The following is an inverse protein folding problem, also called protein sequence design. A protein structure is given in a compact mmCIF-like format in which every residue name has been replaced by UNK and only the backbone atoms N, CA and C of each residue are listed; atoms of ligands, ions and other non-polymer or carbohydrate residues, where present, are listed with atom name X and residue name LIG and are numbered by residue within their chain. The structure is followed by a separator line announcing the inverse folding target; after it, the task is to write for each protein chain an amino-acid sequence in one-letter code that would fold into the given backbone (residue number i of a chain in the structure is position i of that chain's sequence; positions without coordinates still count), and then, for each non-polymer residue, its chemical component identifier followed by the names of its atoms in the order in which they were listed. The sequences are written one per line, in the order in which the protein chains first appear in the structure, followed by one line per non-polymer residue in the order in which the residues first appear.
data_IF_308378134783
#
_entry.id   IF_308378134783
#
_cell.length_a   1.000
_cell.length_b   1.000
_cell.length_c   1.000
_cell.angle_alpha   90.00
_cell.angle_beta   90.00
_cell.angle_gamma   90.00
#
_symmetry.space_group_name_H-M   'P 1'
#
loop_
_entity.id
_entity.type
_entity.pdbx_description
1 polymer ?
#
# COMPACT_ATOMS: atom_id res chain seq x y z
N UNK A 1 -6.89 -20.90 -9.85
CA UNK A 1 -6.21 -19.47 -10.17
C UNK A 1 -6.56 -18.68 -10.98
N UNK A 2 -6.29 -17.64 -10.50
CA UNK A 2 -6.48 -16.04 -11.81
C UNK A 2 -5.53 -16.52 -13.00
N UNK A 3 -6.00 -16.24 -13.85
CA UNK A 3 -5.00 -16.28 -15.36
C UNK A 3 -5.66 -14.41 -15.89
N UNK A 4 -4.18 -14.05 -16.30
CA UNK A 4 -4.65 -12.76 -17.01
C UNK A 4 -3.78 -12.86 -17.99
N UNK A 5 -4.28 -12.33 -19.03
CA UNK A 5 -3.75 -11.82 -20.03
C UNK A 5 -3.39 -10.56 -20.98
N UNK A 6 -1.82 -10.71 -20.91
CA UNK A 6 -0.91 -10.07 -19.99
C UNK A 6 -0.71 -9.35 -22.16
N UNK A 7 -1.38 -9.51 -23.44
CA UNK A 7 -1.09 -9.29 -24.29
C UNK A 7 -2.07 -7.67 -24.38
N UNK A 8 -2.86 -7.68 -24.19
CA UNK A 8 -3.26 -6.44 -23.79
C UNK A 8 -2.75 -5.31 -22.67
N UNK A 9 -1.67 -5.50 -21.69
CA UNK A 9 -1.35 -4.84 -20.82
C UNK A 9 0.00 -4.24 -21.07
N UNK A 10 0.11 -2.96 -20.73
CA UNK A 10 1.43 -2.12 -20.69
C UNK A 10 2.37 -3.21 -19.85
N UNK A 11 3.65 -2.77 -20.81
CA UNK A 11 5.01 -3.54 -20.52
C UNK A 11 4.90 -2.78 -18.81
N UNK A 12 4.82 -1.13 -18.06
CA UNK A 12 5.29 -0.98 -17.17
C UNK A 12 4.31 -1.66 -16.18
N UNK A 13 3.27 -1.90 -15.98
CA UNK A 13 2.19 -2.65 -15.25
C UNK A 13 2.74 -4.31 -15.14
N UNK A 14 2.93 -4.81 -16.56
CA UNK A 14 3.20 -6.15 -16.50
C UNK A 14 4.58 -6.53 -16.10
N UNK A 15 5.34 -5.43 -15.95
CA UNK A 15 6.74 -5.53 -14.88
C UNK A 15 6.34 -5.20 -13.41
N UNK A 16 5.74 -3.81 -13.19
CA UNK A 16 5.58 -3.98 -11.58
C UNK A 16 4.47 -5.61 -11.11
N UNK A 17 3.75 -6.09 -12.33
CA UNK A 17 2.66 -7.16 -11.23
C UNK A 17 4.07 -8.78 -11.33
N UNK A 18 5.52 -8.61 -12.17
CA UNK A 18 5.91 -10.02 -12.14
C UNK A 18 7.20 -9.81 -11.30
N UNK A 19 7.70 -8.41 -11.26
CA UNK A 19 8.87 -7.71 -9.93
C UNK A 19 8.43 -8.18 -8.56
N UNK A 20 9.64 -9.04 -8.40
CA UNK A 20 9.46 -10.54 -7.09
C UNK A 20 9.35 -9.77 -5.62
N UNK A 21 10.20 -8.44 -5.86
CA UNK A 21 10.23 -7.42 -4.71
C UNK A 21 9.02 -6.33 -4.57
N UNK A 22 8.45 -6.48 -5.70
CA UNK A 22 7.14 -5.53 -5.76
C UNK A 22 5.77 -5.51 -5.08
N UNK A 23 5.19 -4.70 -4.79
CA UNK A 23 4.05 -4.50 -4.01
C UNK A 23 3.19 -4.84 -4.82
N UNK A 24 2.92 -4.98 -6.23
CA UNK A 24 1.75 -5.09 -7.46
C UNK A 24 2.35 -6.87 -7.13
N UNK A 25 3.10 -7.55 -7.12
CA UNK A 25 3.65 -9.05 -7.67
C UNK A 25 2.86 -9.74 -6.09
N UNK A 26 3.39 -8.88 -4.76
CA UNK A 26 2.81 -9.63 -3.39
C UNK A 26 1.18 -9.53 -3.77
N UNK A 27 0.57 -8.28 -4.34
CA UNK A 27 -0.92 -8.67 -4.23
C UNK A 27 -1.81 -9.71 -5.29
N UNK A 28 -0.67 -9.70 -5.97
CA UNK A 28 -1.02 -10.90 -7.43
C UNK A 28 -0.73 -12.12 -6.90
N UNK A 29 0.20 -12.31 -6.06
CA UNK A 29 0.31 -13.53 -5.38
C UNK A 29 -0.91 -13.92 -4.48
N UNK A 30 -1.16 -12.93 -3.68
CA UNK A 30 -2.48 -13.30 -2.69
C UNK A 30 -3.71 -13.02 -3.12
N UNK A 31 -3.82 -12.93 -4.31
CA UNK A 31 -5.19 -12.80 -5.15
C UNK A 31 -5.33 -14.37 -6.05
N UNK A 32 -4.26 -15.17 -6.52
CA UNK A 32 -4.14 -16.00 -6.92
C UNK A 32 -4.82 -17.28 -6.62
N UNK A 33 -5.10 -17.43 -5.14
CA UNK A 33 -5.73 -18.17 -4.60
C UNK A 33 -7.37 -18.07 -4.45
N UNK A 34 -7.90 -17.32 -4.40
CA UNK A 34 -9.42 -15.99 -4.46
C UNK A 34 -9.97 -16.77 -5.61
N UNK A 35 -10.97 -17.86 -5.02
CA UNK A 35 -11.60 -17.90 -6.63
C UNK A 35 -13.02 -16.61 -6.73
N UNK A 36 -13.43 -15.93 -5.89
CA UNK A 36 -14.19 -15.14 -5.81
C UNK A 36 -13.72 -14.01 -6.75
N UNK A 37 -12.44 -13.76 -7.32
CA UNK A 37 -11.89 -12.82 -7.79
C UNK A 37 -11.79 -12.73 -9.36
N UNK A 38 -12.55 -11.62 -9.87
CA UNK A 38 -12.16 -12.02 -11.76
C UNK A 38 -11.35 -10.54 -11.58
N UNK A 39 -10.76 -10.31 -12.70
CA UNK A 39 -9.69 -9.45 -13.70
C UNK A 39 -10.29 -8.90 -14.59
N UNK A 40 -10.38 -7.36 -15.18
CA UNK A 40 -10.50 -6.76 -16.47
C UNK A 40 -9.51 -6.62 -16.49
N UNK A 41 -8.49 -6.28 -17.68
CA UNK A 41 -7.19 -6.36 -17.60
C UNK A 41 -7.45 -4.72 -18.92
N UNK A 42 -7.08 -3.56 -18.55
CA UNK A 42 -6.81 -2.41 -19.22
C UNK A 42 -5.29 -1.91 -19.52
N UNK A 43 -5.04 -1.37 -20.68
CA UNK A 43 -3.34 -0.97 -21.00
C UNK A 43 -2.99 -0.80 -19.77
N UNK A 44 -3.31 0.40 -19.24
CA UNK A 44 -2.57 0.72 -18.13
C UNK A 44 -3.30 0.35 -16.65
N UNK A 45 -4.29 -0.27 -16.48
CA UNK A 45 -4.92 -0.21 -15.32
C UNK A 45 -5.61 -1.99 -14.59
N UNK A 46 -5.72 -2.98 -13.86
CA UNK A 46 -6.39 -3.64 -14.00
C UNK A 46 -7.26 -3.30 -12.94
N UNK A 47 -8.45 -3.82 -13.24
CA UNK A 47 -9.98 -3.80 -11.96
C UNK A 47 -9.78 -5.07 -11.85
N UNK A 48 -10.23 -5.44 -10.22
CA UNK A 48 -10.12 -6.44 -9.54
C UNK A 48 -11.94 -6.39 -8.89
N UNK A 49 -12.60 -7.12 -9.61
CA UNK A 49 -13.64 -7.68 -9.08
C UNK A 49 -14.26 -8.71 -8.39
N UNK A 50 -15.21 -8.35 -6.96
CA UNK A 50 -15.17 -9.83 -6.17
C UNK A 50 -16.72 -9.79 -6.34
N UNK A 51 -17.81 -11.28 -6.74
CA UNK A 51 -18.92 -11.29 -7.00
C UNK A 51 -20.11 -9.76 -7.56
N UNK A 52 -19.02 -9.29 -8.90
CA UNK A 52 -19.50 -8.43 -9.78
C UNK A 52 -19.07 -7.05 -9.13
N UNK A 53 -18.85 -6.75 -8.17
CA UNK A 53 -18.56 -5.51 -7.37
C UNK A 53 -16.94 -5.12 -7.79
N UNK A 54 -16.74 -3.79 -8.03
CA UNK A 54 -15.09 -3.62 -8.49
C UNK A 54 -14.48 -2.80 -6.54
N UNK A 55 -13.66 -3.62 -6.40
CA UNK A 55 -13.12 -3.57 -5.26
C UNK A 55 -11.41 -3.23 -5.22
N UNK A 56 -10.72 -3.72 -6.33
CA UNK A 56 -9.66 -3.01 -6.29
C UNK A 56 -8.87 -2.33 -7.40
N UNK A 57 -8.13 -1.33 -7.90
CA UNK A 57 -7.26 -1.24 -8.72
C UNK A 57 -6.43 -1.08 -8.71
N UNK A 58 -5.25 -1.97 -9.70
CA UNK A 58 -4.04 -1.17 -9.52
C UNK A 58 -3.41 -0.40 -11.34
N UNK A 59 -3.16 -0.15 -10.90
CA UNK A 59 -2.40 1.18 -11.93
C UNK A 59 -0.61 1.10 -11.84
N UNK A 60 -0.18 0.93 -12.71
CA UNK A 60 1.00 1.09 -12.97
C UNK A 60 2.07 2.87 -12.85
N UNK A 61 1.60 3.55 -12.36
CA UNK A 61 2.08 5.00 -11.49
C UNK A 61 2.02 5.07 -10.23
N UNK A 62 0.60 4.42 -9.63
CA UNK A 62 0.11 4.99 -8.75
C UNK A 62 0.58 3.70 -8.05
N UNK A 63 -0.31 4.36 -6.38
CA UNK A 63 -0.53 2.87 -5.28
C UNK A 63 -1.40 2.18 -5.48
N UNK A 64 -1.94 0.89 -5.25
CA UNK A 64 -3.11 0.18 -5.21
C UNK A 64 -4.58 1.46 -4.77
N UNK A 65 -5.37 1.17 -5.33
CA UNK A 65 -6.84 2.26 -4.71
C UNK A 65 -7.80 1.09 -4.15
N UNK A 66 -7.69 0.75 -3.05
CA UNK A 66 -9.14 -0.09 -2.77
C UNK A 66 -9.94 0.81 -2.62
N UNK A 67 -11.44 0.23 -3.50
CA UNK A 67 -12.53 0.70 -3.45
C UNK A 67 -13.67 0.35 -2.51
N UNK A 68 -13.80 -0.95 -2.25
CA UNK A 68 -14.55 -1.91 -1.52
C UNK A 68 -13.65 -2.38 -0.25
N UNK A 69 -13.64 -1.58 0.62
CA UNK A 69 -12.54 -2.20 2.58
C UNK A 69 -13.19 -3.64 2.26
N UNK A 70 -14.39 -3.47 2.35
CA UNK A 70 -15.04 -5.01 3.17
C UNK A 70 -14.94 -6.04 2.58
N UNK A 71 -14.76 -6.16 1.44
CA UNK A 71 -14.37 -7.13 0.47
C UNK A 71 -13.45 -7.88 0.44
N UNK A 72 -12.44 -7.25 0.72
CA UNK A 72 -10.76 -7.62 0.42
C UNK A 72 -9.80 -7.52 1.64
N UNK A 73 -10.40 -6.90 2.62
CA UNK A 73 -9.38 -6.87 3.87
C UNK A 73 -8.55 -7.78 4.58
N UNK A 74 -9.09 -8.85 4.68
CA UNK A 74 -8.47 -9.91 4.74
C UNK A 74 -7.28 -10.87 4.39
N UNK A 75 -7.50 -10.49 2.51
CA UNK A 75 -6.81 -11.08 1.38
C UNK A 75 -5.46 -9.77 1.38
N UNK A 76 -5.87 -8.48 1.73
CA UNK A 76 -5.17 -7.36 1.67
C UNK A 76 -3.86 -7.06 2.71
N UNK A 77 -4.45 -7.52 3.91
CA UNK A 77 -4.38 -6.74 5.05
C UNK A 77 -2.49 -6.69 5.57
N UNK A 78 -2.14 -7.99 5.24
CA UNK A 78 -0.45 -7.83 5.08
C UNK A 78 -0.12 -7.51 3.88
N UNK A 79 -0.03 -7.69 2.66
CA UNK A 79 -0.02 -6.30 2.00
C UNK A 79 0.06 -4.95 2.29
N UNK A 80 -1.11 -4.51 2.73
CA UNK A 80 -1.29 -3.35 3.24
C UNK A 80 -0.86 -2.99 4.01
N UNK A 81 -0.30 -3.70 5.05
CA UNK A 81 0.74 -3.15 5.68
C UNK A 81 2.22 -2.69 5.18
N UNK A 82 2.57 -4.22 4.78
CA UNK A 82 3.90 -3.85 3.87
C UNK A 82 3.90 -2.67 3.23
N UNK A 83 3.09 -2.70 2.55
CA UNK A 83 3.00 -1.48 1.54
C UNK A 83 3.44 0.04 2.35
N UNK A 84 2.72 -0.03 3.55
CA UNK A 84 2.94 1.13 4.44
C UNK A 84 3.81 1.22 5.29
N UNK A 85 4.66 0.49 5.62
CA UNK A 85 6.06 -0.36 6.40
C UNK A 85 6.77 0.61 5.91
N UNK A 86 6.61 -0.04 4.04
CA UNK A 86 8.12 0.74 3.00
C UNK A 86 7.54 1.91 3.00
N UNK A 87 6.75 2.81 2.94
CA UNK A 87 6.20 4.74 2.93
C UNK A 87 6.80 4.73 4.25
N UNK A 88 6.74 4.27 5.13
CA UNK A 88 6.72 4.75 6.89
C UNK A 88 8.32 5.13 6.76
N UNK A 89 9.13 3.66 6.28
CA UNK A 89 10.93 3.86 6.66
C UNK A 89 11.47 4.58 5.08
N UNK A 90 10.54 4.49 4.33
CA UNK A 90 10.93 5.84 3.49
C UNK A 90 11.61 7.39 3.60
N UNK A 91 9.79 7.43 4.36
CA UNK A 91 9.76 8.99 4.96
C UNK A 91 10.53 9.17 6.17
N UNK A 92 10.67 8.23 7.41
CA UNK A 92 11.85 8.23 8.35
C UNK A 92 13.05 8.49 7.73
N UNK A 93 13.32 8.07 6.93
CA UNK A 93 15.46 7.99 6.16
C UNK A 93 15.30 9.53 5.56
N UNK A 94 14.26 10.09 5.07
CA UNK A 94 14.28 11.35 4.22
C UNK A 94 14.53 12.10 5.26
N UNK A 95 13.33 12.43 6.30
CA UNK A 95 13.62 12.85 7.65
C UNK A 95 15.01 13.30 7.89
N UNK A 96 15.68 11.83 8.13
CA UNK A 96 16.57 12.20 9.02
C UNK A 96 17.68 12.60 8.14
N UNK A 97 17.92 12.28 7.05
CA UNK A 97 18.45 13.44 5.78
C UNK A 97 18.75 14.82 5.35
N UNK A 98 17.09 15.55 6.16
CA UNK A 98 16.72 16.55 6.20
C UNK A 98 17.19 17.46 4.54
N UNK A 99 17.65 16.69 3.47
CA UNK A 99 17.77 17.17 2.42
C UNK A 99 16.47 17.72 1.83
N UNK A 100 16.58 19.04 0.96
CA UNK A 100 15.27 19.43 0.36
C UNK A 100 15.13 18.09 -0.72
N UNK A 101 15.89 17.69 -0.97
CA UNK A 101 15.31 17.02 -2.79
C UNK A 101 14.99 15.51 -1.86
N UNK A 102 15.21 14.78 -0.94
CA UNK A 102 14.98 13.89 0.17
C UNK A 102 13.19 14.23 0.40
N UNK A 103 13.09 15.60 0.84
CA UNK A 103 11.51 15.76 1.81
C UNK A 103 10.52 15.64 0.06
N UNK A 104 11.15 16.43 -0.72
CA UNK A 104 10.31 15.99 -1.93
C UNK A 104 9.91 14.92 -2.24
N UNK A 105 10.82 14.12 -2.19
CA UNK A 105 10.71 12.75 -2.40
C UNK A 105 9.41 12.03 -1.97
N UNK A 106 9.35 12.38 -0.60
CA UNK A 106 8.54 11.43 0.05
C UNK A 106 7.10 12.17 0.16
N UNK A 107 6.66 13.40 -0.68
CA UNK A 107 5.34 14.19 -0.12
C UNK A 107 4.17 13.57 -0.43
N UNK A 108 4.73 12.36 -1.48
CA UNK A 108 3.51 11.59 -1.75
C UNK A 108 3.36 10.53 -0.59
N UNK A 109 4.46 9.38 -0.12
CA UNK A 109 4.60 8.79 1.16
C UNK A 109 4.11 9.63 2.19
N UNK A 110 4.44 10.77 2.46
CA UNK A 110 3.60 11.03 3.61
C UNK A 110 2.42 11.50 3.58
N UNK A 111 1.60 11.93 2.35
CA UNK A 111 0.27 11.86 2.26
C UNK A 111 -0.41 11.20 2.21
N UNK A 112 0.24 9.58 1.96
CA UNK A 112 -0.63 8.45 1.99
C UNK A 112 -1.02 8.27 2.83
N UNK A 113 0.25 8.57 4.32
CA UNK A 113 0.63 7.57 5.60
C UNK A 113 -0.13 8.55 6.19
N UNK A 114 -0.57 9.40 6.18
CA UNK A 114 -1.50 10.51 6.89
C UNK A 114 -3.09 9.90 6.78
N UNK A 115 -3.10 9.93 5.18
CA UNK A 115 -4.24 8.68 4.92
C UNK A 115 -4.82 7.44 5.59
N UNK A 116 -3.92 6.73 5.74
CA UNK A 116 -4.06 5.57 6.35
C UNK A 116 -3.83 5.17 7.68
N UNK A 117 -3.80 6.55 8.43
CA UNK A 117 -3.47 6.42 9.96
C UNK A 117 -4.78 7.54 10.28
N UNK A 118 -5.36 7.73 9.52
CA UNK A 118 -7.17 8.74 9.66
C UNK A 118 -7.92 7.51 9.47
N UNK A 119 -7.27 6.12 9.00
CA UNK A 119 -8.48 5.54 8.67
C UNK A 119 -9.27 4.05 9.05
N UNK A 120 -10.27 3.91 8.63
CA UNK A 120 -10.68 3.11 9.58
C UNK A 120 -9.39 1.49 9.19
N UNK A 121 -8.89 1.60 8.48
CA UNK A 121 -8.28 0.07 8.24
C UNK A 121 -6.55 0.37 8.97
N UNK A 122 -6.35 1.44 9.15
CA UNK A 122 -5.25 1.69 10.25
C UNK A 122 -5.83 0.73 11.48
N UNK A 123 -7.12 1.43 12.20
CA UNK A 123 -7.45 0.85 13.30
C UNK A 123 -7.25 -0.68 13.29
N UNK A 124 -8.01 -1.38 11.78
CA UNK A 124 -8.36 -2.60 11.99
C UNK A 124 -7.01 -3.26 12.11
N UNK A 125 -5.86 -2.90 11.49
CA UNK A 125 -4.65 -3.34 10.95
C UNK A 125 -3.64 -3.40 12.59
N UNK A 126 -4.00 -2.03 13.24
CA UNK A 126 -3.52 -1.87 15.11
C UNK A 126 -4.12 -3.10 15.74
N UNK A 127 -5.25 -2.78 15.63
CA UNK A 127 -6.04 -4.00 16.31
C UNK A 127 -5.48 -5.47 16.03
N UNK A 128 -5.32 -6.16 15.08
CA UNK A 128 -4.80 -7.46 14.76
C UNK A 128 -3.54 -7.38 15.07
N UNK A 129 -2.69 -6.28 15.25
CA UNK A 129 -1.23 -6.29 15.97
C UNK A 129 -1.43 -6.37 17.64
N UNK A 130 -2.27 -5.74 18.10
CA UNK A 130 -2.45 -6.07 19.62
C UNK A 130 -2.70 -7.37 20.25
N UNK A 131 -3.94 -7.47 19.06
CA UNK A 131 -4.64 -9.43 19.63
C UNK A 131 -3.51 -10.35 18.89
N UNK A 132 -2.28 -10.15 18.82
CA UNK A 132 -0.87 -10.98 18.25
C UNK A 132 -1.94 -11.32 16.48
N UNK A 133 -2.65 -11.19 15.89
CA UNK A 133 -3.10 -11.91 14.41
C UNK A 133 -2.16 -11.26 13.49
N UNK A 134 -1.14 -10.86 13.73
CA UNK A 134 -0.29 -11.28 12.18
C UNK A 134 1.13 -11.84 12.57
N UNK A 135 1.53 -12.32 11.18
CA UNK A 135 2.82 -12.97 11.65
C UNK A 135 3.65 -12.27 12.49
N UNK A 136 4.55 -12.82 13.22
CA UNK A 136 5.73 -12.84 14.04
C UNK A 136 6.69 -11.54 13.21
N UNK A 137 7.05 -12.62 11.92
CA UNK A 137 8.63 -12.09 11.00
C UNK A 137 7.76 -10.63 10.47
N UNK A 138 6.40 -9.96 10.09
CA UNK A 138 6.06 -8.89 9.51
C UNK A 138 6.55 -7.98 10.61
N UNK A 139 7.12 -6.54 9.85
CA UNK A 139 7.32 -5.37 9.92
C UNK A 139 6.33 -4.47 10.22
N UNK A 140 5.98 -3.91 11.46
CA UNK A 140 4.79 -3.75 11.18
C UNK A 140 5.32 -1.76 12.45
N UNK A 141 6.60 -1.14 11.79
CA UNK A 141 6.84 0.12 12.69
C UNK A 141 5.82 1.09 12.41
N UNK A 142 5.01 1.15 10.52
CA UNK A 142 3.84 1.80 10.79
C UNK A 142 2.97 1.43 11.59
N UNK A 143 2.73 0.74 12.38
CA UNK A 143 1.16 0.34 13.23
C UNK A 143 2.55 0.82 14.61
N UNK A 144 3.03 1.46 15.06
CA UNK A 144 3.05 1.92 16.02
C UNK A 144 2.29 3.50 16.62
N UNK A 145 1.74 3.78 17.26
CA UNK A 145 0.78 4.85 17.34
C UNK A 145 1.41 5.92 17.33
N UNK A 146 2.56 5.77 18.04
CA UNK A 146 3.67 6.96 18.69
C UNK A 146 4.86 7.63 17.21
N UNK A 147 4.89 5.87 16.73
CA UNK A 147 6.44 5.95 15.34
C UNK A 147 5.68 6.66 14.18
N UNK A 148 4.05 6.54 13.97
CA UNK A 148 3.56 7.40 12.58
C UNK A 148 2.78 8.55 12.97
N UNK A 149 2.77 8.71 14.95
CA UNK A 149 2.01 10.26 14.94
C UNK A 149 3.51 10.97 14.81
N UNK A 150 4.59 10.51 15.84
CA UNK A 150 5.81 11.29 15.37
C UNK A 150 6.43 11.94 13.92
N UNK A 151 6.27 10.81 13.28
CA UNK A 151 6.58 11.13 12.08
C UNK A 151 5.78 12.47 11.05
N UNK A 152 4.95 12.09 11.25
CA UNK A 152 3.57 12.94 10.92
C UNK A 152 4.22 14.19 11.14
N UNK A 153 4.17 14.37 12.30
CA UNK A 153 4.22 15.60 13.18
C UNK A 153 5.49 16.39 12.58
N UNK A 154 6.87 15.53 13.20
CA UNK A 154 8.41 15.88 12.38
C UNK A 154 7.97 16.59 11.27
N UNK A 155 7.83 15.93 10.40
CA UNK A 155 7.17 16.26 8.49
C UNK A 155 6.97 17.74 8.63
N UNK A 156 5.65 18.06 9.68
CA UNK A 156 5.02 19.46 9.39
C UNK A 156 5.51 19.89 9.90
N UNK A 157 6.24 20.43 11.51
CA UNK A 157 7.48 21.05 11.55
C UNK A 157 8.61 21.17 10.28
N UNK A 158 8.82 20.65 10.04
CA UNK A 158 10.14 21.01 8.87
C UNK A 158 9.78 21.32 7.86
N UNK A 159 8.46 21.86 7.54
CA UNK A 159 7.44 22.32 6.35
C UNK A 159 7.48 23.80 7.17
N UNK A 160 7.23 23.99 8.01
CA UNK A 160 7.19 25.00 8.69
C UNK A 160 7.77 25.72 8.41
N UNK A 161 9.04 25.28 8.93
CA UNK A 161 10.61 25.67 8.98
C UNK A 161 10.96 26.37 7.78
N UNK A 162 10.84 25.76 6.47
CA UNK A 162 10.95 25.93 5.26
C UNK A 162 10.02 27.49 4.62
N UNK A 163 8.80 27.65 5.26
CA UNK A 163 8.01 28.98 4.30
C UNK A 163 8.47 29.62 5.96
#
# INVERSE_FOLDING_TARGET
MLTIDTTNMCSHLQRKLFEEDGIYHSLWIAMQDDPELTVVVRSRQLHIYRNGKKVLVLAGKSAPKIIREDSICELLQIERIKWMEQRFNNALAAIKDESAASLNAIKEDVAELSKYYGSELWKLDFAADETGNLPPDLKRGVLSEDGIWNLLSDYREIQKKKH
#
